data_IF_453801710481
#
_entry.id   IF_453801710481
#
_cell.length_a   1.000
_cell.length_b   1.000
_cell.length_c   1.000
_cell.angle_alpha   90.00
_cell.angle_beta   90.00
_cell.angle_gamma   90.00
#
_symmetry.space_group_name_H-M   'P 1'
#
loop_
_entity.id
_entity.type
_entity.pdbx_description
1 polymer ?
#
# COMPACT_ATOMS: atom_id res chain seq x y z
N UNK A 1 5.69 13.75 -1.76
CA UNK A 1 4.92 12.27 -2.35
C UNK A 1 5.98 11.27 -1.74
N UNK A 2 4.49 10.51 -0.85
CA UNK A 2 5.50 9.42 -0.33
C UNK A 2 6.48 8.36 -1.49
N UNK A 3 7.73 8.41 -0.83
CA UNK A 3 8.41 7.38 -2.00
C UNK A 3 8.43 6.50 -1.16
N UNK A 4 7.56 5.61 -0.90
CA UNK A 4 7.03 3.98 -0.59
C UNK A 4 6.85 3.26 -1.70
N UNK A 5 7.29 1.67 -0.97
CA UNK A 5 7.05 0.40 -1.64
C UNK A 5 6.21 -0.18 -1.25
N UNK A 6 4.74 -0.89 -1.34
CA UNK A 6 4.05 -1.64 -0.46
C UNK A 6 4.48 -2.77 -0.95
N UNK A 7 4.64 -3.78 -0.01
CA UNK A 7 4.59 -5.39 -0.22
C UNK A 7 3.06 -6.04 -0.14
N UNK A 8 2.95 -6.28 -2.02
CA UNK A 8 1.95 -6.92 -2.29
C UNK A 8 2.42 -8.32 -2.37
N UNK A 9 3.12 -9.49 -1.88
CA UNK A 9 2.76 -10.83 -1.52
C UNK A 9 4.32 -11.44 -2.36
N UNK A 10 4.97 -12.30 -1.94
CA UNK A 10 5.50 -12.92 -2.93
C UNK A 10 7.14 -12.54 -3.32
N UNK A 11 7.58 -11.54 -2.28
CA UNK A 11 8.85 -10.49 -3.19
C UNK A 11 8.33 -9.82 -3.91
N UNK A 12 7.15 -9.39 -4.16
CA UNK A 12 6.68 -7.95 -5.28
C UNK A 12 6.29 -6.95 -4.30
N UNK A 13 6.71 -5.99 -5.08
CA UNK A 13 6.52 -5.02 -4.40
C UNK A 13 6.18 -3.56 -5.64
N UNK A 14 5.15 -2.86 -4.99
CA UNK A 14 4.96 -2.02 -6.05
C UNK A 14 4.88 -0.44 -5.53
N UNK A 15 4.99 0.60 -6.20
CA UNK A 15 5.35 2.18 -5.84
C UNK A 15 4.01 2.48 -5.20
N UNK A 16 4.00 2.66 -4.21
CA UNK A 16 2.93 3.28 -3.30
C UNK A 16 2.58 4.63 -3.83
N UNK A 17 3.10 5.79 -4.37
CA UNK A 17 2.56 6.99 -5.19
C UNK A 17 2.12 6.49 -6.50
N UNK A 18 1.73 5.42 -6.92
CA UNK A 18 1.75 5.14 -8.22
C UNK A 18 -0.18 4.02 -8.30
N UNK A 19 0.10 3.85 -6.93
CA UNK A 19 -1.74 3.55 -6.82
C UNK A 19 -2.83 4.47 -6.77
N UNK A 20 -3.70 3.92 -7.73
CA UNK A 20 -5.06 5.24 -7.98
C UNK A 20 -6.13 4.03 -6.99
N UNK A 21 -5.75 2.76 -6.94
CA UNK A 21 -6.91 2.24 -5.88
C UNK A 21 -6.82 0.88 -5.77
N UNK A 22 -6.78 0.41 -4.71
CA UNK A 22 -7.00 -1.68 -4.74
C UNK A 22 -8.32 -1.81 -4.20
N UNK A 23 -8.60 -2.94 -5.32
CA UNK A 23 -10.27 -3.65 -5.69
C UNK A 23 -10.27 -4.46 -4.98
N UNK A 24 -11.21 -5.45 -5.32
CA UNK A 24 -11.66 -6.74 -5.15
C UNK A 24 -11.64 -7.42 -6.50
N UNK A 25 -11.37 -7.81 -7.06
CA UNK A 25 -11.53 -8.83 -8.61
C UNK A 25 -13.03 -9.06 -8.98
N UNK A 26 -13.54 -9.02 -7.87
CA UNK A 26 -15.24 -9.89 -8.31
C UNK A 26 -16.25 -9.84 -8.76
N UNK A 27 -16.22 -8.23 -9.44
CA UNK A 27 -17.16 -7.29 -9.92
C UNK A 27 -16.77 -7.55 -11.49
N UNK A 28 -17.71 -7.69 -12.27
CA UNK A 28 -17.65 -7.51 -13.91
C UNK A 28 -17.38 -6.63 -14.67
N UNK A 29 -17.78 -5.68 -13.69
CA UNK A 29 -16.06 -4.13 -14.34
C UNK A 29 -14.89 -4.37 -14.33
N UNK A 30 -14.58 -4.85 -13.19
CA UNK A 30 -13.11 -5.32 -12.64
C UNK A 30 -12.72 -6.07 -13.55
N UNK A 31 -13.55 -7.06 -13.95
CA UNK A 31 -12.56 -8.63 -14.83
C UNK A 31 -12.75 -7.92 -16.32
N UNK A 32 -13.71 -7.09 -16.62
CA UNK A 32 -13.33 -6.66 -18.40
C UNK A 32 -12.07 -6.00 -18.25
N UNK A 33 -12.06 -5.15 -17.21
CA UNK A 33 -10.67 -3.85 -17.18
C UNK A 33 -9.33 -4.99 -16.82
N UNK A 34 -9.19 -5.94 -16.30
CA UNK A 34 -8.27 -7.27 -16.03
C UNK A 34 -8.01 -7.58 -17.19
N UNK A 35 -8.94 -7.53 -17.69
CA UNK A 35 -8.67 -8.51 -19.73
C UNK A 35 -8.27 -7.52 -20.17
N UNK A 36 -8.92 -6.14 -20.31
CA UNK A 36 -8.51 -5.33 -21.41
C UNK A 36 -7.03 -4.68 -21.05
N UNK A 37 -6.41 -5.12 -20.16
CA UNK A 37 -5.23 -4.54 -19.61
C UNK A 37 -4.19 -5.78 -20.05
N UNK A 38 -4.66 -6.91 -19.98
CA UNK A 38 -3.98 -8.16 -21.00
C UNK A 38 -3.95 -8.06 -21.74
N UNK A 39 -4.47 -7.48 -22.89
CA UNK A 39 -5.35 -7.96 -24.78
C UNK A 39 -4.21 -6.47 -24.81
N UNK A 40 -3.52 -5.28 -23.88
CA UNK A 40 -2.97 -4.12 -23.90
C UNK A 40 -1.54 -4.37 -23.69
N UNK A 41 -1.04 -5.51 -22.95
CA UNK A 41 -0.31 -5.91 -22.53
C UNK A 41 0.56 -4.80 -21.44
N UNK A 42 -0.51 -4.99 -20.50
CA UNK A 42 -0.43 -3.82 -19.19
C UNK A 42 -0.84 -4.83 -18.34
N UNK A 43 -1.15 -6.01 -17.78
CA UNK A 43 -1.58 -6.66 -16.90
C UNK A 43 0.06 -7.32 -16.45
N UNK A 44 -0.21 -7.07 -15.11
CA UNK A 44 1.22 -7.61 -13.92
C UNK A 44 0.75 -8.93 -13.28
N UNK A 45 0.47 -10.03 -13.78
CA UNK A 45 0.32 -10.91 -12.30
C UNK A 45 0.84 -10.88 -11.28
N UNK A 46 1.03 -10.91 -10.29
CA UNK A 46 1.89 -10.96 -9.22
C UNK A 46 0.98 -11.95 -7.86
N UNK A 47 0.23 -12.92 -8.51
CA UNK A 47 -0.39 -13.95 -7.66
C UNK A 47 0.11 -15.24 -7.64
N UNK A 48 1.31 -15.10 -8.54
CA UNK A 48 2.19 -16.83 -8.72
C UNK A 48 1.26 -17.61 -8.56
N UNK A 49 0.48 -17.76 -9.06
CA UNK A 49 -0.68 -18.95 -9.22
C UNK A 49 -1.61 -19.43 -8.34
N UNK A 50 -1.81 -18.30 -7.17
CA UNK A 50 -2.62 -18.24 -6.58
C UNK A 50 -3.80 -17.70 -6.69
N UNK A 51 -5.49 -17.61 -6.06
CA UNK A 51 -6.25 -17.05 -6.38
C UNK A 51 -6.16 -15.42 -6.45
N UNK A 52 -6.44 -15.04 -7.09
CA UNK A 52 -6.57 -13.01 -7.39
C UNK A 52 -7.84 -12.57 -6.26
N UNK A 53 -6.83 -12.28 -5.11
CA UNK A 53 -7.63 -11.57 -4.15
C UNK A 53 -7.80 -10.01 -4.39
N UNK A 54 -6.93 -9.10 -4.86
CA UNK A 54 -6.75 -7.90 -5.05
C UNK A 54 -6.60 -7.65 -6.51
N UNK A 55 -6.82 -6.61 -7.28
CA UNK A 55 -6.33 -5.76 -8.59
C UNK A 55 -5.83 -4.36 -7.83
N UNK A 56 -4.77 -3.82 -8.16
CA UNK A 56 -3.93 -2.80 -7.87
C UNK A 56 -3.94 -2.00 -9.39
N UNK A 57 -4.91 -0.62 -9.11
CA UNK A 57 -5.09 -0.10 -10.22
C UNK A 57 -3.78 1.07 -10.44
N UNK A 58 -3.08 1.35 -11.37
CA UNK A 58 -1.57 2.42 -11.32
C UNK A 58 -2.04 3.47 -12.32
N UNK A 59 -1.53 4.78 -12.29
CA UNK A 59 -1.70 5.79 -12.82
C UNK A 59 -1.29 5.46 -14.38
N UNK A 60 -0.25 4.52 -14.63
CA UNK A 60 0.02 4.61 -15.69
C UNK A 60 -1.10 3.57 -16.78
N UNK A 61 -2.18 3.16 -15.95
CA UNK A 61 -2.90 2.00 -16.72
C UNK A 61 -2.69 0.48 -16.49
N UNK A 62 -1.65 0.40 -15.87
CA UNK A 62 -0.96 -0.88 -15.38
C UNK A 62 -2.21 -1.43 -14.26
N UNK A 63 -2.91 -2.66 -14.53
CA UNK A 63 -3.21 -3.38 -13.17
C UNK A 63 -2.22 -4.41 -13.12
N UNK A 64 -2.35 -4.90 -11.81
CA UNK A 64 -1.35 -5.64 -11.12
C UNK A 64 -2.40 -6.47 -9.78
N UNK A 65 -2.38 -7.34 -10.77
CA UNK A 65 -2.74 -8.89 -9.59
C UNK A 65 -2.34 -9.15 -8.28
N UNK A 66 -2.74 -9.33 -7.14
CA UNK A 66 -2.51 -9.79 -6.04
C UNK A 66 -3.10 -10.65 -5.46
N UNK A 67 -2.44 -12.38 -4.79
CA UNK A 67 -3.24 -12.58 -3.85
C UNK A 67 -3.00 -12.33 -2.75
N UNK A 68 -3.14 -11.36 -2.39
CA UNK A 68 -3.23 -10.47 -1.18
C UNK A 68 -4.79 -10.02 -0.89
N UNK A 69 -5.26 -9.80 -0.05
CA UNK A 69 -6.83 -9.37 0.52
C UNK A 69 -6.59 -7.95 0.40
N UNK A 70 -7.32 -7.06 -0.34
CA UNK A 70 -7.48 -5.41 -0.26
C UNK A 70 -7.30 -5.13 0.97
N UNK A 71 -7.96 -4.98 1.46
CA UNK A 71 -8.06 -4.56 2.99
C UNK A 71 -6.94 -5.08 3.98
N UNK A 72 -6.28 -6.25 3.90
CA UNK A 72 -4.50 -6.32 4.27
C UNK A 72 -3.55 -5.45 3.87
N UNK A 73 -3.85 -5.33 1.90
CA UNK A 73 -2.80 -4.46 1.25
C UNK A 73 -3.16 -2.78 2.11
N UNK A 74 -4.54 -2.61 2.67
CA UNK A 74 -4.56 -1.30 2.62
C UNK A 74 -3.94 -0.67 4.18
N UNK A 75 -4.06 -1.61 5.11
CA UNK A 75 -3.15 -1.80 6.71
C UNK A 75 -1.95 -2.26 6.57
N UNK A 76 -1.06 -2.59 5.90
CA UNK A 76 0.06 -2.11 5.23
C UNK A 76 0.74 -0.78 4.93
N UNK A 77 0.03 0.10 4.12
CA UNK A 77 0.31 0.97 3.89
C UNK A 77 -0.35 2.28 4.95
N UNK A 78 -1.35 2.28 5.69
CA UNK A 78 -1.43 2.82 6.97
C UNK A 78 -0.31 2.53 7.85
N UNK A 79 0.00 1.16 8.17
CA UNK A 79 1.26 1.03 8.80
C UNK A 79 2.15 1.75 8.52
N UNK A 80 2.84 2.17 7.62
CA UNK A 80 3.79 2.62 7.30
C UNK A 80 3.87 3.75 7.03
N UNK A 81 2.48 4.61 6.87
CA UNK A 81 2.29 5.94 7.60
C UNK A 81 2.48 6.46 8.79
N UNK A 82 2.33 5.36 9.57
CA UNK A 82 2.17 5.49 10.92
C UNK A 82 3.52 5.17 12.18
N UNK A 83 4.60 4.66 11.09
CA UNK A 83 5.69 4.59 11.44
C UNK A 83 6.55 5.99 11.33
N UNK A 84 6.04 6.62 10.47
CA UNK A 84 6.72 7.72 9.40
C UNK A 84 6.42 9.00 10.37
N UNK A 85 5.06 8.73 11.43
CA UNK A 85 4.69 9.36 12.32
C UNK A 85 5.49 9.77 13.62
N UNK A 86 5.29 8.64 13.94
CA UNK A 86 6.12 8.16 15.19
C UNK A 86 7.55 8.53 15.48
N UNK A 87 8.34 9.08 14.14
CA UNK A 87 9.54 9.32 14.01
C UNK A 87 9.84 10.71 13.94
N UNK A 88 8.99 11.47 13.64
CA UNK A 88 9.13 12.99 13.80
C UNK A 88 9.80 13.19 15.64
N UNK A 89 10.94 14.06 15.44
CA UNK A 89 11.72 13.97 16.49
C UNK A 89 10.46 15.53 17.22
N UNK A 90 10.38 14.62 18.41
CA UNK A 90 10.20 15.63 19.80
C UNK A 90 10.39 16.72 20.17
N UNK A 91 9.63 17.71 19.39
CA UNK A 91 10.30 19.22 19.60
C UNK A 91 11.34 19.28 20.73
N UNK A 92 12.46 20.15 20.96
CA UNK A 92 13.02 20.60 21.67
C UNK A 92 12.05 21.00 22.72
N UNK A 93 10.96 21.63 22.64
CA UNK A 93 9.90 22.20 23.80
C UNK A 93 9.17 21.14 24.13
N UNK A 94 8.97 19.61 23.76
CA UNK A 94 8.22 18.36 24.34
C UNK A 94 9.11 17.95 25.23
N UNK A 95 10.40 17.90 24.68
CA UNK A 95 11.50 16.62 25.54
C UNK A 95 11.89 18.32 26.86
N UNK A 96 11.73 18.87 26.88
CA UNK A 96 12.02 20.39 27.85
C UNK A 96 10.90 19.91 28.99
N UNK A 97 9.45 19.57 28.25
CA UNK A 97 8.30 19.31 29.34
C UNK A 97 8.32 18.12 30.09
N UNK A 98 9.10 17.02 29.42
CA UNK A 98 9.61 15.92 29.53
C UNK A 98 10.13 15.66 30.67
N UNK A 99 11.30 16.56 30.89
CA UNK A 99 12.52 16.93 31.72
C UNK A 99 12.26 17.08 33.00
N UNK A 100 10.88 18.33 33.03
CA UNK A 100 10.71 18.97 34.24
C UNK A 100 9.59 18.46 34.71
N UNK A 101 8.90 18.04 34.38
CA UNK A 101 8.11 16.77 35.16
C UNK A 101 8.21 15.48 35.64
N UNK A 102 9.76 15.22 35.52
CA UNK A 102 10.04 14.20 36.21
C UNK A 102 11.02 14.23 37.70
N UNK A 103 11.10 15.65 38.19
CA UNK A 103 11.89 15.51 39.86
C UNK A 103 10.62 16.04 40.60
N UNK A 104 10.09 14.74 41.37
CA UNK A 104 9.20 15.53 42.52
C UNK A 104 9.09 13.98 43.32
N UNK A 105 9.49 13.31 43.88
CA UNK A 105 9.21 12.26 44.92
C UNK A 105 10.51 11.56 46.00
#
# INVERSE_FOLDING_TARGET
MESGFLNIGFSSYISVSKIIGIVSPDSAPIRRMIRLAKEQGRLVDATFGRRTRAAILTEGGFIVLSAVLPDTLVSRLEEEEEEEERTEPITEQEAELEEESGEDV
#
